data_IF_111463494306
#
_entry.id   IF_111463494306
#
_cell.length_a   1.000
_cell.length_b   1.000
_cell.length_c   1.000
_cell.angle_alpha   90.00
_cell.angle_beta   90.00
_cell.angle_gamma   90.00
#
_symmetry.space_group_name_H-M   'P 1'
#
loop_
_entity.id
_entity.type
_entity.pdbx_description
1 polymer ?
#
# COMPACT_ATOMS: atom_id res chain seq x y z
N UNK A 1 25.85 3.89 28.77
CA UNK A 1 24.20 4.35 28.02
C UNK A 1 23.85 2.71 28.52
N UNK A 2 24.30 1.74 28.77
CA UNK A 2 23.63 0.01 28.99
C UNK A 2 23.63 -0.15 30.49
N UNK A 3 24.49 0.65 31.19
CA UNK A 3 23.87 0.88 33.07
C UNK A 3 23.07 1.37 33.44
N UNK A 4 22.74 2.39 33.00
CA UNK A 4 21.55 3.66 33.29
C UNK A 4 20.41 2.85 32.60
N UNK A 5 20.52 2.48 31.50
CA UNK A 5 19.18 1.72 30.83
C UNK A 5 18.63 0.67 31.81
N UNK A 6 19.61 -0.55 32.50
CA UNK A 6 19.45 -1.62 33.24
C UNK A 6 19.13 -1.38 34.45
N UNK A 7 18.98 0.28 34.90
CA UNK A 7 18.73 1.03 36.06
C UNK A 7 17.45 1.24 36.69
N UNK A 8 16.45 1.34 34.84
CA UNK A 8 15.37 1.90 35.14
C UNK A 8 14.33 0.97 35.36
N UNK A 9 15.01 -0.35 35.53
CA UNK A 9 13.76 -1.40 36.14
C UNK A 9 12.42 -1.54 35.13
N UNK A 10 11.69 -1.00 36.04
CA UNK A 10 10.01 -1.48 35.85
C UNK A 10 9.61 -0.39 34.83
N UNK A 11 10.43 0.57 34.32
CA UNK A 11 9.98 1.20 33.07
C UNK A 11 10.74 0.70 31.94
N UNK A 12 12.14 0.28 32.11
CA UNK A 12 12.65 -0.84 30.94
C UNK A 12 11.78 -1.76 30.58
N UNK A 13 10.72 -2.36 31.40
CA UNK A 13 10.20 -3.96 31.16
C UNK A 13 8.82 -3.31 30.22
N UNK A 14 8.29 -2.12 31.16
CA UNK A 14 7.05 -1.24 30.31
C UNK A 14 7.22 -0.91 28.44
N UNK A 15 8.72 -0.26 28.54
CA UNK A 15 9.08 -0.37 27.36
C UNK A 15 8.93 -1.65 26.16
N UNK A 16 9.72 -2.82 27.21
CA UNK A 16 9.92 -3.82 26.03
C UNK A 16 8.47 -4.36 25.86
N UNK A 17 7.95 -4.83 26.49
CA UNK A 17 6.75 -5.21 26.53
C UNK A 17 5.92 -4.36 26.02
N UNK A 18 5.70 -2.82 25.30
CA UNK A 18 4.66 -2.75 24.37
C UNK A 18 5.59 -2.80 23.08
N UNK A 19 6.96 -2.58 23.29
CA UNK A 19 7.32 -2.77 21.82
C UNK A 19 7.00 -4.00 21.33
N UNK A 20 6.76 -5.00 22.19
CA UNK A 20 6.74 -6.13 21.80
C UNK A 20 5.32 -6.54 21.15
N UNK A 21 4.52 -5.93 22.15
CA UNK A 21 2.97 -5.94 22.08
C UNK A 21 2.62 -5.20 20.76
N UNK A 22 3.32 -4.16 19.97
CA UNK A 22 2.94 -3.26 19.41
C UNK A 22 3.17 -4.51 17.81
N UNK A 23 4.53 -4.97 17.65
CA UNK A 23 4.80 -5.93 17.02
C UNK A 23 3.50 -6.90 16.57
N UNK A 24 3.68 -7.58 17.79
CA UNK A 24 2.50 -8.94 17.91
C UNK A 24 1.35 -8.54 17.21
N UNK A 25 0.70 -6.98 17.37
CA UNK A 25 -0.35 -6.74 16.91
C UNK A 25 -0.31 -6.52 15.22
N UNK A 26 0.57 -6.10 15.04
CA UNK A 26 0.61 -5.84 13.28
C UNK A 26 1.48 -6.98 12.74
N UNK A 27 1.85 -7.89 13.33
CA UNK A 27 1.66 -9.18 12.39
C UNK A 27 0.68 -9.73 12.83
N UNK A 28 0.16 -10.15 13.38
CA UNK A 28 -1.53 -10.67 13.77
C UNK A 28 -2.74 -10.46 12.39
N UNK A 29 -2.17 -8.88 12.50
CA UNK A 29 -3.22 -7.82 11.19
C UNK A 29 -2.91 -7.91 10.23
N UNK A 30 -1.80 -8.07 9.76
CA UNK A 30 -1.19 -9.16 8.17
C UNK A 30 -1.49 -10.17 8.12
N UNK A 31 -1.86 -11.16 9.32
CA UNK A 31 -2.19 -12.63 9.16
C UNK A 31 -3.41 -12.33 8.71
N UNK A 32 -4.34 -11.36 9.52
CA UNK A 32 -5.55 -11.32 9.17
C UNK A 32 -6.12 -10.96 7.17
N UNK A 33 -5.16 -9.81 7.10
CA UNK A 33 -5.42 -9.64 5.64
C UNK A 33 -4.42 -10.36 4.69
N UNK A 34 -3.75 -11.55 4.86
CA UNK A 34 -3.31 -12.63 4.38
C UNK A 34 -4.80 -13.22 3.90
N UNK A 35 -5.50 -13.58 4.73
CA UNK A 35 -7.06 -14.70 4.90
C UNK A 35 -7.58 -14.54 3.93
N UNK A 36 -7.82 -13.05 3.72
CA UNK A 36 -8.77 -12.69 2.52
C UNK A 36 -8.27 -11.64 1.44
N UNK A 37 -7.20 -11.94 1.14
CA UNK A 37 -6.43 -11.68 0.22
C UNK A 37 -6.45 -11.96 -1.37
N UNK A 38 -6.92 -13.24 -1.51
CA UNK A 38 -7.24 -13.73 -2.91
C UNK A 38 -8.24 -12.94 -3.37
N UNK A 39 -9.51 -13.10 -2.69
CA UNK A 39 -10.71 -12.11 -3.30
C UNK A 39 -10.49 -10.93 -3.51
N UNK A 40 -9.67 -10.34 -2.43
CA UNK A 40 -9.35 -9.20 -2.86
C UNK A 40 -8.68 -8.54 -3.96
N UNK A 41 -8.07 -8.93 -4.51
CA UNK A 41 -7.00 -9.58 -5.23
C UNK A 41 -7.55 -9.44 -6.35
N UNK A 42 -8.29 -10.85 -6.93
CA UNK A 42 -8.97 -11.06 -7.93
C UNK A 42 -10.49 -9.72 -8.05
N UNK A 43 -10.78 -8.88 -7.01
CA UNK A 43 -11.48 -8.18 -7.25
C UNK A 43 -10.98 -6.54 -7.73
N UNK A 44 -9.74 -6.53 -7.51
CA UNK A 44 -9.49 -5.05 -8.07
C UNK A 44 -7.97 -5.44 -8.92
N UNK A 45 -7.71 -6.70 -9.19
CA UNK A 45 -6.41 -6.31 -10.29
C UNK A 45 -6.81 -6.26 -11.49
N UNK A 46 -8.49 -6.65 -11.71
CA UNK A 46 -8.89 -6.27 -12.94
C UNK A 46 -8.68 -5.15 -13.60
N UNK A 47 -9.18 -4.47 -12.61
CA UNK A 47 -9.36 -2.65 -12.89
C UNK A 47 -8.09 -2.09 -13.22
N UNK A 48 -7.44 -2.25 -12.39
CA UNK A 48 -5.70 -1.89 -12.48
C UNK A 48 -5.16 -2.47 -13.82
N UNK A 49 -5.67 -3.44 -13.96
CA UNK A 49 -4.48 -4.44 -15.08
C UNK A 49 -5.16 -3.76 -16.62
N UNK A 50 -6.32 -2.84 -16.60
CA UNK A 50 -6.86 -2.66 -17.64
C UNK A 50 -7.01 -1.15 -17.41
N UNK A 51 -6.45 -0.55 -16.86
CA UNK A 51 -5.76 0.87 -16.76
C UNK A 51 -4.83 1.01 -17.92
N UNK A 52 -5.16 2.36 -18.71
CA UNK A 52 -4.18 2.80 -19.86
C UNK A 52 -3.56 3.69 -19.91
N UNK A 53 -3.66 4.63 -18.54
CA UNK A 53 -3.26 5.68 -17.94
C UNK A 53 -2.44 5.45 -17.06
N UNK A 54 -2.45 6.40 -16.07
CA UNK A 54 -1.96 6.40 -14.76
C UNK A 54 -2.91 5.73 -13.54
N UNK A 55 -2.06 4.96 -12.71
CA UNK A 55 -2.42 4.81 -11.19
C UNK A 55 -2.71 6.40 -10.66
N UNK A 56 -3.60 6.57 -10.50
CA UNK A 56 -3.65 7.82 -9.39
C UNK A 56 -3.86 7.84 -7.74
N UNK A 57 -3.37 8.15 -6.97
CA UNK A 57 -2.95 7.68 -5.59
C UNK A 57 -3.49 8.46 -4.54
N UNK A 58 -4.61 8.42 -3.87
CA UNK A 58 -5.02 9.72 -2.88
C UNK A 58 -5.47 9.51 -1.49
N UNK A 59 -5.64 10.04 -0.78
CA UNK A 59 -5.71 10.46 0.90
C UNK A 59 -5.10 10.95 1.58
N UNK A 60 -5.11 11.65 2.75
CA UNK A 60 -5.25 13.02 3.56
C UNK A 60 -4.44 11.91 5.11
N UNK A 61 -3.12 12.90 5.44
CA UNK A 61 -2.87 12.50 6.66
C UNK A 61 -1.89 11.13 6.30
N UNK A 62 -1.55 10.34 7.65
CA UNK A 62 -1.12 9.03 7.70
C UNK A 62 -1.68 8.54 6.19
N UNK A 63 -2.77 8.17 5.94
CA UNK A 63 -3.41 7.55 4.56
C UNK A 63 -2.63 7.96 3.63
N UNK A 64 -2.32 9.41 3.25
CA UNK A 64 -1.86 10.11 2.12
C UNK A 64 -0.46 9.74 2.31
N UNK A 65 0.30 9.90 3.42
CA UNK A 65 1.92 9.37 3.33
C UNK A 65 1.79 7.93 3.11
N UNK A 66 1.08 6.93 2.92
CA UNK A 66 1.38 5.75 2.77
C UNK A 66 1.39 5.44 1.48
N UNK A 67 0.06 6.47 0.78
CA UNK A 67 -0.17 6.61 -0.33
C UNK A 67 0.43 7.09 -1.41
N UNK A 68 1.41 7.84 -1.21
CA UNK A 68 2.57 8.78 -1.62
C UNK A 68 3.13 7.47 -2.05
N UNK A 69 4.29 6.85 -0.66
CA UNK A 69 4.79 5.34 -0.73
C UNK A 69 4.24 4.53 -1.65
N UNK A 70 2.78 4.02 -1.97
CA UNK A 70 2.37 2.95 -2.64
C UNK A 70 2.43 3.43 -4.12
N UNK A 71 2.52 4.78 -4.38
CA UNK A 71 2.23 5.48 -5.67
C UNK A 71 3.81 5.33 -6.55
N UNK A 72 4.77 5.88 -5.40
CA UNK A 72 6.22 5.58 -5.88
C UNK A 72 6.69 4.16 -5.98
N UNK A 73 6.20 3.25 -5.18
CA UNK A 73 6.10 1.61 -5.36
C UNK A 73 5.53 1.23 -6.82
N UNK A 74 4.47 2.00 -7.00
CA UNK A 74 3.83 1.34 -8.52
C UNK A 74 4.87 1.92 -9.86
N UNK A 75 4.92 3.48 -9.56
CA UNK A 75 6.24 4.08 -10.51
C UNK A 75 7.41 3.37 -10.86
N UNK A 76 8.29 2.96 -9.75
CA UNK A 76 9.55 2.43 -9.36
C UNK A 76 9.31 0.82 -10.65
N UNK A 77 7.93 -0.10 -10.30
CA UNK A 77 8.27 -1.24 -10.40
C UNK A 77 6.90 -1.48 -12.23
N UNK A 78 6.72 -0.34 -12.65
CA UNK A 78 6.55 -0.45 -14.25
C UNK A 78 4.97 0.36 -14.24
N UNK A 79 3.79 0.26 -13.45
CA UNK A 79 3.01 1.37 -13.28
C UNK A 79 2.94 2.54 -13.24
N UNK A 80 2.80 3.33 -14.33
CA UNK A 80 2.71 4.95 -14.25
C UNK A 80 1.57 5.16 -13.11
N UNK A 81 2.32 6.34 -11.62
CA UNK A 81 1.35 6.46 -11.15
C UNK A 81 2.14 7.90 -10.57
N UNK A 82 1.03 8.29 -9.47
CA UNK A 82 1.19 9.65 -9.03
C UNK A 82 0.36 9.90 -7.97
N UNK A 83 0.34 10.34 -7.29
CA UNK A 83 -0.07 11.40 -5.85
C UNK A 83 -1.07 12.22 -6.03
N UNK A 84 -2.18 12.61 -5.74
CA UNK A 84 -2.71 13.90 -5.68
C UNK A 84 -3.36 13.68 -4.11
N UNK A 85 -3.25 14.72 -3.14
CA UNK A 85 -3.67 15.16 -2.13
C UNK A 85 -5.63 15.59 -2.47
N UNK A 86 -6.18 14.98 -1.57
CA UNK A 86 -7.45 15.18 -2.13
C UNK A 86 -8.09 16.62 -1.76
N UNK A 87 -7.38 17.16 -0.76
CA UNK A 87 -7.94 18.81 -0.82
C UNK A 87 -7.46 19.61 -1.93
N UNK A 88 -6.06 19.09 -2.65
CA UNK A 88 -5.48 20.12 -3.18
C UNK A 88 -6.63 19.62 -5.00
N UNK A 89 -6.96 18.45 -4.98
CA UNK A 89 -7.87 17.52 -5.88
C UNK A 89 -9.17 18.12 -6.22
N UNK A 90 -9.84 18.65 -4.74
CA UNK A 90 -11.04 19.41 -4.70
C UNK A 90 -10.63 21.25 -5.46
N UNK A 91 -9.13 21.75 -5.47
CA UNK A 91 -8.88 23.09 -5.48
C UNK A 91 -8.31 22.99 -6.87
N UNK A 92 -8.99 22.11 -7.80
CA UNK A 92 -7.95 22.33 -9.14
C UNK A 92 -7.55 21.03 -9.91
N UNK A 93 -6.95 20.63 -9.11
CA UNK A 93 -5.60 19.09 -8.99
C UNK A 93 -6.60 18.02 -9.72
N UNK A 94 -7.68 18.13 -9.80
CA UNK A 94 -8.32 17.06 -10.38
C UNK A 94 -8.08 16.84 -11.40
N UNK A 95 -8.17 17.95 -12.49
CA UNK A 95 -7.42 18.17 -13.61
C UNK A 95 -6.64 17.69 -14.63
N UNK A 96 -5.95 17.30 -13.42
CA UNK A 96 -4.59 15.87 -13.96
C UNK A 96 -5.13 14.56 -14.23
N UNK A 97 -6.42 14.02 -13.77
CA UNK A 97 -6.97 12.70 -13.91
C UNK A 97 -7.94 12.88 -15.55
N UNK A 98 -7.42 11.63 -16.37
CA UNK A 98 -7.62 11.40 -17.62
C UNK A 98 -9.01 10.20 -17.50
N UNK A 99 -9.62 10.09 -18.28
CA UNK A 99 -10.62 8.84 -18.41
C UNK A 99 -9.77 7.45 -18.56
N UNK A 100 -8.54 7.38 -18.84
CA UNK A 100 -7.80 6.24 -19.03
C UNK A 100 -7.22 5.58 -17.66
N UNK A 101 -7.09 6.68 -16.81
CA UNK A 101 -6.87 6.51 -15.35
C UNK A 101 -7.43 5.74 -14.66
N UNK A 102 -6.82 4.94 -13.28
CA UNK A 102 -7.57 4.72 -12.18
C UNK A 102 -7.43 5.44 -10.97
N UNK A 103 -8.32 5.50 -9.86
CA UNK A 103 -7.97 6.71 -8.88
C UNK A 103 -8.09 5.22 -7.36
N UNK A 104 -7.27 5.06 -7.06
CA UNK A 104 -6.82 4.67 -5.39
C UNK A 104 -7.16 5.61 -4.56
N UNK A 105 -8.37 5.41 -3.62
CA UNK A 105 -8.74 6.24 -2.96
C UNK A 105 -8.42 5.14 -1.13
N UNK A 106 -7.46 6.39 -0.14
CA UNK A 106 -7.59 5.53 0.78
C UNK A 106 -7.79 6.57 1.80
N UNK A 107 -9.09 5.57 2.61
CA UNK A 107 -9.59 5.94 4.00
C UNK A 107 -10.03 5.10 4.75
N UNK A 108 -9.37 5.21 5.80
CA UNK A 108 -9.63 3.94 6.96
C UNK A 108 -10.75 4.11 7.65
N UNK A 109 -11.34 4.98 7.82
CA UNK A 109 -13.03 5.30 8.18
C UNK A 109 -13.93 5.18 6.70
N UNK A 110 -13.20 5.26 5.84
CA UNK A 110 -14.19 5.66 4.26
C UNK A 110 -14.81 6.68 4.27
N UNK A 111 -14.86 7.63 5.41
CA UNK A 111 -15.92 8.56 5.48
C UNK A 111 -15.03 10.25 5.34
N UNK A 112 -13.90 10.26 5.36
CA UNK A 112 -13.08 11.40 5.38
C UNK A 112 -13.91 12.04 3.83
N UNK A 113 -13.94 13.39 4.33
CA UNK A 113 -15.30 14.49 2.84
C UNK A 113 -14.49 14.29 1.52
N UNK A 114 -13.31 15.06 1.72
CA UNK A 114 -12.45 15.36 0.98
C UNK A 114 -11.75 13.90 0.05
N UNK A 115 -11.85 12.99 0.83
CA UNK A 115 -11.44 11.63 -0.10
C UNK A 115 -12.49 10.76 -0.70
N UNK A 116 -13.92 11.49 -0.43
CA UNK A 116 -15.13 10.94 -0.77
C UNK A 116 -15.53 11.87 -1.99
N UNK A 117 -15.73 12.96 -1.49
CA UNK A 117 -15.49 14.26 -2.76
C UNK A 117 -14.75 13.99 -3.54
N UNK A 118 -13.34 13.58 -3.87
CA UNK A 118 -12.64 13.26 -4.98
C UNK A 118 -12.94 11.82 -5.71
N UNK A 119 -13.29 11.26 -4.72
CA UNK A 119 -13.79 9.74 -5.30
C UNK A 119 -14.98 9.95 -6.14
N UNK A 120 -16.12 10.69 -5.77
CA UNK A 120 -17.30 10.78 -6.63
C UNK A 120 -17.04 12.14 -7.76
N UNK A 121 -15.86 12.74 -7.72
CA UNK A 121 -15.90 13.09 -8.59
C UNK A 121 -14.90 12.63 -9.89
N UNK A 122 -14.02 11.67 -9.58
CA UNK A 122 -13.64 10.87 -10.00
C UNK A 122 -14.51 9.74 -11.32
N UNK A 123 -15.34 9.35 -10.53
CA UNK A 123 -16.46 8.35 -10.75
C UNK A 123 -17.28 9.25 -11.52
N UNK A 124 -17.75 10.22 -11.75
CA UNK A 124 -18.39 11.19 -12.55
C UNK A 124 -17.66 11.44 -13.79
N UNK A 125 -16.46 11.36 -13.50
CA UNK A 125 -15.62 11.51 -14.77
C UNK A 125 -15.15 9.91 -15.42
N UNK A 126 -15.74 9.45 -15.00
CA UNK A 126 -15.91 7.54 -15.94
C UNK A 126 -14.64 7.22 -15.38
N UNK A 127 -13.53 7.81 -14.69
CA UNK A 127 -12.19 7.44 -13.30
C UNK A 127 -13.16 6.07 -12.74
N UNK A 128 -12.48 4.88 -12.68
CA UNK A 128 -12.95 3.43 -11.85
C UNK A 128 -11.94 3.70 -10.71
N UNK A 129 -12.86 3.78 -9.36
CA UNK A 129 -12.07 3.94 -8.20
C UNK A 129 -12.35 2.86 -7.40
N UNK A 130 -10.89 2.70 -6.80
CA UNK A 130 -10.54 1.31 -6.34
C UNK A 130 -10.37 1.94 -4.38
N UNK A 131 -11.46 1.09 -3.60
CA UNK A 131 -11.45 1.99 -2.25
C UNK A 131 -10.82 1.16 -1.41
N UNK A 132 -9.45 1.83 -0.59
CA UNK A 132 -8.55 1.21 0.25
C UNK A 132 -9.13 1.74 1.83
N UNK A 133 -10.16 0.54 2.58
CA UNK A 133 -10.92 1.32 3.80
C UNK A 133 -10.57 0.45 5.10
N UNK A 134 -10.69 0.26 6.04
CA UNK A 134 -10.48 -0.65 7.34
C UNK A 134 -11.88 -0.45 7.29
N UNK A 135 -13.70 0.29 6.67
CA UNK A 135 -14.63 0.04 7.03
C UNK A 135 -15.66 -0.41 5.62
N UNK A 136 -15.85 -1.39 5.26
CA UNK A 136 -16.47 -1.40 4.47
C UNK A 136 -18.00 -1.19 3.61
N UNK A 137 -18.54 -1.09 4.74
CA UNK A 137 -19.83 -0.18 4.30
C UNK A 137 -20.32 0.92 4.43
N UNK A 138 -18.55 2.09 4.38
CA UNK A 138 -18.62 3.00 4.42
C UNK A 138 -18.76 3.68 2.76
N UNK A 139 -19.23 4.88 3.15
CA UNK A 139 -19.51 6.10 1.73
C UNK A 139 -18.35 5.87 0.35
N UNK A 140 -17.02 6.03 0.68
CA UNK A 140 -15.96 5.46 -0.23
C UNK A 140 -16.31 3.98 -0.61
N UNK A 141 -16.61 2.92 0.29
CA UNK A 141 -16.52 1.70 -0.87
C UNK A 141 -18.11 2.03 -1.08
N UNK A 142 -18.96 2.69 -0.89
CA UNK A 142 -19.94 2.13 -1.82
C UNK A 142 -20.31 2.80 -2.94
N UNK A 143 -19.47 3.90 -3.42
CA UNK A 143 -19.28 4.90 -4.56
C UNK A 143 -18.14 3.73 -5.67
N UNK A 144 -16.75 2.89 -4.80
CA UNK A 144 -16.30 2.16 -5.71
C UNK A 144 -16.05 1.65 -6.48
N UNK A 145 -15.18 1.20 -7.64
CA UNK A 145 -15.67 -0.07 -8.49
C UNK A 145 -15.36 -1.17 -8.05
N UNK A 146 -14.44 -1.24 -7.15
CA UNK A 146 -13.45 -2.48 -6.12
C UNK A 146 -13.25 -1.59 -4.55
N UNK A 147 -13.38 -2.70 -3.67
CA UNK A 147 -13.22 -2.42 -2.24
C UNK A 147 -12.11 -3.28 -1.97
N UNK A 148 -11.06 -2.36 -1.15
CA UNK A 148 -9.93 -3.64 -0.62
C UNK A 148 -9.92 -3.18 0.56
N UNK A 149 -10.22 -4.66 2.03
CA UNK A 149 -10.68 -4.18 2.62
C UNK A 149 -9.04 -4.68 3.65
N UNK A 150 -8.40 -3.46 4.36
CA UNK A 150 -8.02 -3.05 5.16
C UNK A 150 -7.75 -3.12 6.53
N UNK A 151 -8.80 -3.46 6.97
CA UNK A 151 -9.37 -3.38 8.22
C UNK A 151 -8.25 -4.06 9.27
N UNK A 152 -7.97 -3.34 10.41
CA UNK A 152 -7.40 -4.16 11.55
C UNK A 152 -8.13 -4.39 12.91
N UNK A 153 -8.08 -5.19 13.71
CA UNK A 153 -8.70 -5.24 15.23
C UNK A 153 -8.78 -4.50 15.58
N UNK A 154 -7.28 -3.61 16.13
CA UNK A 154 -6.91 -2.42 16.42
C UNK A 154 -5.66 -1.83 16.36
N UNK A 155 -5.57 -0.60 16.79
CA UNK A 155 -4.28 -0.45 15.91
C UNK A 155 -2.95 -0.47 17.28
N UNK A 156 -1.69 -1.18 16.88
CA UNK A 156 -0.23 -1.73 17.45
C UNK A 156 -0.12 -0.20 18.45
N UNK A 157 -0.67 0.75 19.04
CA UNK A 157 0.01 1.75 19.69
C UNK A 157 -1.15 1.42 21.23
N UNK A 158 -0.17 1.76 22.79
CA UNK A 158 -0.96 1.57 23.92
C UNK A 158 -2.98 2.04 23.81
N UNK A 159 -3.03 3.48 23.05
CA UNK A 159 -4.04 4.01 22.92
C UNK A 159 -5.32 3.78 21.74
N UNK A 160 -5.15 2.90 21.31
CA UNK A 160 -5.55 2.74 19.83
C UNK A 160 -6.01 3.56 19.37
N UNK A 161 -5.23 4.82 19.24
CA UNK A 161 -5.72 6.12 18.57
C UNK A 161 -4.71 6.13 16.92
N UNK A 162 -3.49 6.59 17.56
CA UNK A 162 -2.48 6.34 16.27
C UNK A 162 -2.74 5.32 15.25
N UNK A 163 -3.12 5.65 14.23
CA UNK A 163 -2.99 5.02 12.49
C UNK A 163 -1.02 4.50 12.91
N UNK A 164 -1.03 2.38 13.01
CA UNK A 164 0.31 1.87 12.93
C UNK A 164 -0.20 0.75 12.54
N UNK A 165 -1.01 0.00 13.13
CA UNK A 165 -1.54 -1.78 12.27
C UNK A 165 -2.54 -1.10 11.07
N UNK A 166 -3.24 0.00 11.11
CA UNK A 166 -4.01 -0.04 9.52
C UNK A 166 -2.48 0.72 8.83
N UNK A 167 -1.85 1.38 9.04
CA UNK A 167 -1.10 1.99 7.70
C UNK A 167 0.07 0.77 7.51
N UNK A 168 0.32 0.22 8.13
CA UNK A 168 0.93 -1.33 8.07
C UNK A 168 0.31 -2.21 6.87
N UNK A 169 -1.10 -2.83 7.23
CA UNK A 169 -1.71 -3.45 6.33
C UNK A 169 -1.80 -2.62 5.09
N UNK A 170 -2.26 -1.42 4.96
CA UNK A 170 -2.51 -0.63 3.94
C UNK A 170 -1.54 -0.36 2.89
N UNK A 171 -0.11 -0.60 3.55
CA UNK A 171 1.38 -0.40 2.61
C UNK A 171 1.62 -1.51 2.31
N UNK A 172 1.40 -2.54 3.01
CA UNK A 172 1.19 -3.95 2.18
C UNK A 172 0.67 -4.31 1.57
N UNK A 173 -1.08 -4.05 1.41
CA UNK A 173 -1.88 -4.29 0.31
C UNK A 173 -1.53 -3.42 -1.09
N UNK A 174 -0.59 -2.40 -0.71
CA UNK A 174 -0.17 -1.61 -2.04
C UNK A 174 1.28 -2.27 -2.77
N UNK A 175 1.80 -2.84 -2.12
CA UNK A 175 3.10 -3.83 -2.18
C UNK A 175 2.60 -4.98 -3.24
N UNK A 176 1.62 -5.45 -2.23
CA UNK A 176 1.04 -6.44 -3.25
C UNK A 176 0.62 -6.32 -4.72
N UNK A 177 -0.69 -5.17 -4.56
CA UNK A 177 -0.91 -4.69 -6.06
C UNK A 177 0.43 -4.63 -6.92
N UNK A 178 1.45 -4.18 -6.26
CA UNK A 178 2.30 -3.81 -7.60
C UNK A 178 3.49 -5.54 -7.75
N UNK A 179 3.22 -6.13 -6.71
CA UNK A 179 4.04 -7.00 -7.19
C UNK A 179 3.51 -8.43 -7.96
N UNK A 180 2.00 -8.16 -8.11
CA UNK A 180 0.87 -8.55 -8.92
C UNK A 180 0.76 -8.10 -10.37
N UNK A 181 1.04 -6.82 -10.15
CA UNK A 181 1.45 -6.05 -11.92
C UNK A 181 2.40 -6.31 -12.42
N UNK A 182 3.47 -6.18 -11.31
CA UNK A 182 4.97 -6.85 -12.32
C UNK A 182 5.27 -8.46 -12.42
N UNK A 183 4.16 -9.13 -11.98
CA UNK A 183 4.26 -10.82 -12.58
C UNK A 183 3.45 -11.15 -13.53
N UNK A 184 2.08 -9.85 -13.67
CA UNK A 184 1.06 -10.28 -14.79
C UNK A 184 1.62 -9.36 -15.97
N UNK A 185 2.80 -8.51 -16.51
CA UNK A 185 3.10 -7.58 -17.08
C UNK A 185 4.56 -8.23 -17.15
N UNK A 186 4.81 -9.38 -17.13
CA UNK A 186 6.81 -9.47 -17.35
C UNK A 186 7.55 -8.73 -16.97
N UNK A 187 7.55 -7.54 -15.53
CA UNK A 187 8.23 -7.03 -15.31
C UNK A 187 9.42 -7.29 -14.98
N UNK A 188 10.75 -7.07 -15.61
CA UNK A 188 11.93 -7.62 -15.01
C UNK A 188 13.22 -6.88 -14.70
N UNK A 189 14.02 -7.51 -14.40
CA UNK A 189 15.13 -6.93 -13.93
C UNK A 189 15.76 -5.17 -14.85
N UNK A 190 15.67 -5.52 -16.07
CA UNK A 190 16.35 -4.85 -16.56
C UNK A 190 15.27 -3.83 -16.97
N UNK A 191 13.90 -4.28 -16.54
CA UNK A 191 12.96 -2.65 -16.46
C UNK A 191 13.41 -2.14 -15.42
N UNK A 192 13.75 -2.70 -14.17
CA UNK A 192 13.68 -2.04 -12.92
C UNK A 192 15.24 -0.93 -13.13
N UNK A 193 16.02 -1.58 -14.03
CA UNK A 193 17.31 -0.91 -14.07
C UNK A 193 17.02 0.57 -14.51
N UNK A 194 16.28 0.39 -15.56
CA UNK A 194 16.03 1.54 -16.70
C UNK A 194 15.51 2.18 -15.97
N UNK A 195 14.40 2.45 -14.78
CA UNK A 195 13.81 3.00 -13.65
C UNK A 195 14.47 3.57 -12.38
N UNK A 196 15.56 3.09 -12.37
CA UNK A 196 17.02 3.68 -11.05
C UNK A 196 17.99 3.62 -11.59
N UNK A 197 18.20 4.80 -12.56
CA UNK A 197 19.96 5.00 -13.06
C UNK A 197 20.72 5.14 -12.32
N UNK A 198 20.40 5.80 -10.91
CA UNK A 198 21.26 6.19 -10.00
C UNK A 198 21.49 5.38 -8.76
N UNK A 199 22.07 5.41 -7.63
CA UNK A 199 22.34 4.70 -6.29
C UNK A 199 22.17 3.05 -6.32
N UNK A 200 22.52 2.07 -5.48
CA UNK A 200 23.06 1.12 -4.87
C UNK A 200 21.98 0.26 -6.18
N UNK A 201 20.96 0.15 -5.88
CA UNK A 201 19.85 -0.51 -6.36
C UNK A 201 20.08 -0.80 -8.11
N UNK A 202 20.36 0.92 -8.75
CA UNK A 202 20.84 0.59 -10.14
C UNK A 202 22.40 -0.29 -10.64
N UNK A 203 22.97 -0.32 -9.53
CA UNK A 203 24.33 -1.02 -10.04
C UNK A 203 24.10 -2.61 -9.59
N UNK A 204 23.20 -2.64 -8.59
CA UNK A 204 22.74 -4.26 -8.31
C UNK A 204 21.80 -5.05 -9.46
N UNK A 205 21.24 -4.32 -10.16
CA UNK A 205 20.26 -4.61 -11.41
C UNK A 205 21.18 -4.58 -12.48
N UNK A 206 21.98 -4.13 -12.71
CA UNK A 206 23.02 -4.17 -14.09
C UNK A 206 23.56 -5.00 -14.03
N UNK A 207 23.91 -5.61 -12.51
CA UNK A 207 24.99 -7.22 -12.62
C UNK A 207 23.81 -8.10 -13.07
N UNK A 208 22.19 -8.11 -12.49
CA UNK A 208 21.43 -8.70 -12.78
C UNK A 208 20.91 -9.06 -14.43
N UNK A 209 20.74 -8.20 -15.12
CA UNK A 209 20.72 -7.87 -16.36
C UNK A 209 21.95 -8.43 -17.23
N UNK A 210 23.00 -8.27 -17.34
CA UNK A 210 24.04 -8.78 -16.92
C UNK A 210 24.84 -10.48 -17.22
N UNK A 211 23.82 -11.07 -16.84
CA UNK A 211 23.63 -12.53 -16.66
C UNK A 211 24.83 -13.18 -16.43
N UNK A 212 25.41 -12.56 -14.39
CA UNK A 212 25.53 -12.99 -13.26
C UNK A 212 24.94 -14.18 -12.62
N UNK A 213 25.66 -15.49 -12.34
CA UNK A 213 25.25 -16.89 -11.83
C UNK A 213 24.07 -16.82 -10.99
N UNK A 214 22.88 -17.50 -12.22
CA UNK A 214 21.52 -17.89 -11.47
C UNK A 214 21.86 -18.61 -10.19
N UNK A 215 21.24 -17.39 -8.97
CA UNK A 215 20.83 -17.98 -7.48
C UNK A 215 19.55 -18.39 -7.61
N UNK A 216 19.29 -19.89 -7.10
CA UNK A 216 18.89 -20.83 -6.67
C UNK A 216 17.50 -19.89 -6.31
N UNK A 217 16.71 -20.62 -6.98
CA UNK A 217 14.95 -20.05 -6.38
C UNK A 217 15.12 -21.37 -5.15
N UNK A 218 14.35 -20.16 -3.80
CA UNK A 218 14.13 -20.74 -2.70
C UNK A 218 12.80 -21.34 -2.80
N UNK A 219 12.62 -22.59 -3.08
CA UNK A 219 11.46 -23.41 -3.07
C UNK A 219 11.03 -23.23 -1.68
N UNK A 220 9.88 -22.80 -1.41
CA UNK A 220 9.29 -22.66 0.29
C UNK A 220 8.73 -24.03 0.09
N UNK A 221 9.56 -25.39 0.23
CA UNK A 221 8.65 -26.50 0.69
C UNK A 221 7.69 -26.08 2.17
N UNK A 222 6.78 -26.56 1.95
CA UNK A 222 6.10 -26.63 3.20
C UNK A 222 6.62 -28.21 3.62
N UNK A 223 6.66 -27.95 4.61
CA UNK A 223 6.65 -29.45 6.10
C UNK A 223 5.90 -29.22 6.48
N UNK A 224 5.00 -29.82 6.73
CA UNK A 224 4.22 -29.65 7.44
C UNK A 224 4.51 -31.26 8.67
N UNK A 225 4.91 -30.64 9.49
CA UNK A 225 4.62 -31.58 10.83
C UNK A 225 3.94 -30.96 12.07
#
# INVERSE_FOLDING_TARGET
MNQEWAALGDLRQRVLDAAHAALELEVAALGLLSQRLSAQVEGAFPVLYACRGRVVVTGIGKSGHVGRKISATLSSTGTPSFFIHSVEALHGDSGALTAGDVLIAISNSGTTAEVCAFGELAARMGVPVIAVVGQIDSPLARLATAVLDVSVAREAEPLNLAPTASTTVTMVMGDVLAAALMAARNFTAADFALRHPGGALGVRTSVLATGGPSGAHHSISSESQ
#
